data_IF_077849551352
#
_entry.id   IF_077849551352
#
_cell.length_a   1.000
_cell.length_b   1.000
_cell.length_c   1.000
_cell.angle_alpha   90.00
_cell.angle_beta   90.00
_cell.angle_gamma   90.00
#
_symmetry.space_group_name_H-M   'P 1'
#
loop_
_entity.id
_entity.type
_entity.pdbx_description
1 polymer ?
#
# COMPACT_ATOMS: atom_id res chain seq x y z
N UNK A 1 17.39 5.99 4.77
CA UNK A 1 17.57 4.71 5.66
C UNK A 1 19.14 4.65 5.29
N UNK A 2 19.92 4.48 3.97
CA UNK A 2 21.53 4.80 4.47
C UNK A 2 22.05 5.38 5.40
N UNK A 3 21.74 6.95 5.94
CA UNK A 3 22.24 7.69 7.09
C UNK A 3 21.81 6.63 8.15
N UNK A 4 20.94 6.04 8.15
CA UNK A 4 20.41 5.53 9.47
C UNK A 4 20.92 4.60 10.27
N UNK A 5 21.11 3.50 8.88
CA UNK A 5 21.97 2.29 8.71
C UNK A 5 21.82 1.21 9.88
N UNK A 6 20.02 1.39 10.07
CA UNK A 6 20.07 0.36 11.18
C UNK A 6 18.82 -1.01 10.70
N UNK A 7 19.42 -2.12 11.30
CA UNK A 7 18.42 -3.95 11.17
C UNK A 7 17.59 -3.23 11.40
N UNK A 8 16.77 -2.55 12.75
CA UNK A 8 15.12 -2.25 12.76
C UNK A 8 14.84 -0.75 12.37
N UNK A 9 15.20 -0.44 11.69
CA UNK A 9 14.56 0.87 10.81
C UNK A 9 14.24 0.36 9.67
N UNK A 10 13.10 0.41 9.47
CA UNK A 10 12.20 0.47 7.95
C UNK A 10 11.00 1.51 7.71
N UNK A 11 10.82 1.40 6.36
CA UNK A 11 9.88 2.33 5.63
C UNK A 11 8.39 1.64 5.63
N UNK A 12 7.35 2.61 5.74
CA UNK A 12 6.12 2.09 6.01
C UNK A 12 5.77 2.91 4.69
N UNK A 13 4.82 2.06 3.66
CA UNK A 13 4.63 2.86 2.23
C UNK A 13 3.56 3.38 2.99
N UNK A 14 3.09 4.49 2.63
CA UNK A 14 1.36 5.06 2.76
C UNK A 14 1.18 5.51 1.45
N UNK A 15 -0.36 5.15 1.38
CA UNK A 15 -0.49 4.78 -0.20
C UNK A 15 -1.20 6.38 -0.78
N UNK A 16 -0.21 7.35 -0.34
CA UNK A 16 -0.65 8.65 -0.87
C UNK A 16 -0.66 9.14 -1.87
N UNK A 17 -1.60 9.97 -2.76
CA UNK A 17 -1.22 9.98 -4.37
C UNK A 17 0.26 10.90 -4.78
N UNK A 18 1.06 11.36 -3.94
CA UNK A 18 2.23 12.10 -4.23
C UNK A 18 3.18 10.82 -4.33
N UNK A 19 3.17 10.06 -4.19
CA UNK A 19 3.88 8.57 -4.73
C UNK A 19 3.59 8.74 -6.28
N UNK A 20 2.77 9.08 -7.20
CA UNK A 20 2.61 8.78 -8.54
C UNK A 20 3.55 10.08 -9.25
N UNK A 21 4.22 9.25 -10.24
CA UNK A 21 4.75 10.07 -11.08
C UNK A 21 4.02 10.57 -11.87
N UNK A 22 4.39 11.86 -13.20
CA UNK A 22 3.58 12.54 -14.19
C UNK A 22 3.07 11.80 -14.91
N UNK A 23 2.56 10.53 -14.69
CA UNK A 23 2.16 9.56 -16.00
C UNK A 23 0.93 8.52 -14.65
N UNK A 24 1.27 8.68 -13.67
CA UNK A 24 0.27 8.15 -12.70
C UNK A 24 0.69 6.56 -11.52
N UNK A 25 2.03 6.35 -12.74
CA UNK A 25 2.26 5.20 -11.59
C UNK A 25 3.22 5.46 -10.19
N UNK A 26 3.19 4.19 -9.95
CA UNK A 26 4.04 4.69 -8.48
C UNK A 26 4.91 3.42 -8.50
N UNK A 27 5.58 3.30 -9.53
CA UNK A 27 6.43 2.06 -9.40
C UNK A 27 8.18 2.38 -9.44
N UNK A 28 8.28 3.59 -9.69
CA UNK A 28 9.92 4.56 -10.01
C UNK A 28 9.98 5.04 -8.58
N UNK A 29 9.13 5.60 -7.38
CA UNK A 29 9.50 5.82 -6.28
C UNK A 29 9.28 5.06 -5.16
N UNK A 30 8.28 3.69 -5.69
CA UNK A 30 8.29 2.35 -5.37
C UNK A 30 9.91 1.60 -4.95
N UNK A 31 10.32 0.85 -6.11
CA UNK A 31 11.20 0.50 -6.39
C UNK A 31 12.28 1.18 -5.66
N UNK A 32 12.59 2.58 -5.43
CA UNK A 32 13.91 3.34 -4.83
C UNK A 32 13.54 2.72 -2.98
N UNK A 33 12.79 1.97 -2.64
CA UNK A 33 12.22 2.10 -1.17
C UNK A 33 12.02 0.38 -0.75
N UNK A 34 11.80 -0.04 -2.09
CA UNK A 34 11.25 -1.65 -2.10
C UNK A 34 11.98 -2.52 -0.64
N UNK A 35 13.17 -2.43 -1.02
CA UNK A 35 14.27 -3.39 0.46
C UNK A 35 14.05 -2.86 1.41
N UNK A 36 13.79 -1.69 2.00
CA UNK A 36 13.22 -1.77 3.49
C UNK A 36 11.87 -1.42 3.64
N UNK A 37 10.67 -1.42 2.82
CA UNK A 37 9.42 -1.26 3.42
C UNK A 37 9.15 -2.45 3.78
N UNK A 38 8.21 -2.40 5.23
CA UNK A 38 7.97 -3.80 6.14
C UNK A 38 6.63 -3.15 6.41
N UNK A 39 6.12 -2.05 6.34
CA UNK A 39 4.58 -1.75 6.79
C UNK A 39 4.22 -0.92 5.61
N UNK A 40 2.69 -1.42 4.93
CA UNK A 40 1.88 -0.69 4.16
C UNK A 40 0.47 -0.12 4.84
N UNK A 41 0.22 1.15 4.46
CA UNK A 41 -1.14 1.91 5.14
C UNK A 41 -1.41 1.72 3.21
N UNK A 42 -2.91 1.44 3.92
CA UNK A 42 -3.48 1.52 2.57
C UNK A 42 -4.92 2.34 2.54
N UNK A 43 -4.78 3.32 2.00
CA UNK A 43 -6.24 4.42 2.24
C UNK A 43 -7.44 4.38 1.82
N UNK A 44 -8.07 5.25 1.03
CA UNK A 44 -9.50 4.56 0.54
C UNK A 44 -9.06 3.80 -1.14
N UNK A 45 -9.22 2.33 -0.56
CA UNK A 45 -9.53 1.43 -2.27
C UNK A 45 -10.42 1.94 -3.15
N UNK A 46 -11.66 2.60 -2.77
CA UNK A 46 -12.47 2.75 -3.86
C UNK A 46 -12.08 4.17 -4.46
N UNK A 47 -11.07 4.18 -3.97
CA UNK A 47 -10.43 5.69 -4.49
C UNK A 47 -10.03 5.17 -6.10
N UNK A 48 -9.96 5.45 -7.34
CA UNK A 48 -9.84 5.13 -8.50
C UNK A 48 -8.37 5.88 -9.32
N UNK A 49 -7.89 6.77 -8.25
CA UNK A 49 -6.90 7.66 -8.51
C UNK A 49 -5.74 7.46 -8.46
N UNK A 50 -5.58 5.83 -7.14
CA UNK A 50 -4.21 4.88 -6.81
C UNK A 50 -4.05 4.17 -7.64
N UNK A 51 -3.31 3.76 -8.02
CA UNK A 51 -2.66 2.50 -9.17
C UNK A 51 -2.89 1.51 -7.88
N UNK A 52 -4.18 0.89 -7.78
CA UNK A 52 -3.64 -0.30 -6.22
C UNK A 52 -3.43 -1.30 -6.37
N UNK A 53 -3.77 -2.07 -8.69
CA UNK A 53 -3.24 -3.11 -8.56
C UNK A 53 -1.66 -3.02 -9.12
N UNK A 54 -1.16 -1.99 -9.28
CA UNK A 54 0.12 -1.87 -9.53
C UNK A 54 0.95 -1.79 -7.71
N UNK A 55 0.45 -1.07 -7.05
CA UNK A 55 0.62 -1.58 -6.14
C UNK A 55 0.96 -3.02 -5.34
N UNK A 56 -0.20 -3.72 -5.30
CA UNK A 56 -0.06 -4.88 -4.87
C UNK A 56 0.48 -6.00 -5.60
N UNK A 57 0.79 -5.89 -7.48
CA UNK A 57 1.69 -6.29 -8.09
C UNK A 57 3.51 -6.08 -7.51
N UNK A 58 3.75 -4.85 -7.25
CA UNK A 58 5.03 -4.30 -6.73
C UNK A 58 5.21 -5.00 -5.34
N UNK A 59 4.12 -4.65 -4.36
CA UNK A 59 4.48 -5.59 -3.53
C UNK A 59 4.69 -7.25 -3.22
N UNK A 60 3.64 -7.94 -4.32
CA UNK A 60 4.11 -9.50 -4.72
C UNK A 60 5.68 -9.36 -5.11
N UNK A 61 6.02 -8.47 -5.88
CA UNK A 61 7.21 -8.86 -6.29
C UNK A 61 8.38 -8.84 -5.62
N UNK A 62 8.51 -7.38 -4.42
CA UNK A 62 8.93 -8.00 -3.77
C UNK A 62 9.11 -8.53 -2.71
N UNK A 63 8.16 -9.68 -2.56
CA UNK A 63 8.36 -10.69 -1.53
C UNK A 63 7.22 -10.17 0.06
N UNK A 64 6.66 -9.63 -0.12
CA UNK A 64 5.51 -8.68 0.50
C UNK A 64 4.49 -9.89 1.11
N UNK A 65 4.58 -11.09 0.71
CA UNK A 65 3.17 -11.75 0.37
C UNK A 65 3.01 -12.34 1.58
N UNK A 66 4.24 -12.64 2.79
CA UNK A 66 3.68 -13.47 4.13
C UNK A 66 3.57 -11.85 5.30
N UNK A 67 3.03 -10.64 4.69
CA UNK A 67 2.71 -9.60 6.00
C UNK A 67 1.38 -9.25 5.39
N UNK A 68 1.46 -8.65 6.25
CA UNK A 68 -0.84 -7.70 6.07
C UNK A 68 -0.38 -6.14 5.69
N UNK A 69 -1.74 -5.81 5.22
CA UNK A 69 -1.59 -4.30 4.87
C UNK A 69 -2.58 -3.54 6.33
N UNK A 70 -2.20 -2.25 6.38
CA UNK A 70 -3.67 -1.72 6.98
C UNK A 70 -4.21 -0.55 6.36
N UNK A 71 -5.85 -1.13 6.84
CA UNK A 71 -6.44 -0.12 6.71
C UNK A 71 -6.36 1.57 7.36
N UNK A 72 -6.05 2.43 6.45
CA UNK A 72 -5.95 3.81 6.78
C UNK A 72 -7.01 4.53 6.69
N UNK A 73 -8.52 4.46 6.84
CA UNK A 73 -9.32 4.66 6.44
C UNK A 73 -10.43 5.49 7.75
N UNK A 74 -11.33 6.19 7.28
CA UNK A 74 -11.93 7.17 8.36
C UNK A 74 -13.16 5.95 8.45
N UNK A 75 -13.42 6.53 9.91
CA UNK A 75 -14.64 5.70 10.53
C UNK A 75 -15.80 5.51 9.84
N UNK A 76 -16.86 4.90 10.47
CA UNK A 76 -18.48 4.75 10.04
C UNK A 76 -18.86 4.34 10.81
N UNK A 77 -20.32 4.98 10.63
CA UNK A 77 -21.53 4.41 12.38
C UNK A 77 -21.73 3.22 11.34
N UNK A 78 -21.31 2.25 10.51
CA UNK A 78 -21.61 0.96 10.30
C UNK A 78 -20.09 0.34 9.70
N UNK A 79 -18.91 -0.26 10.91
CA UNK A 79 -17.90 -0.49 10.55
C UNK A 79 -17.89 -1.67 9.91
N UNK A 80 -19.00 -3.16 10.35
CA UNK A 80 -18.94 -4.28 9.82
C UNK A 80 -19.21 -4.33 8.54
N UNK A 81 -20.02 -3.31 7.85
CA UNK A 81 -20.37 -3.82 6.77
C UNK A 81 -19.61 -2.90 5.97
N UNK A 82 -19.01 -1.44 6.19
CA UNK A 82 -17.38 -1.08 5.54
C UNK A 82 -16.33 -2.22 5.13
N UNK A 83 -15.89 -2.53 6.33
CA UNK A 83 -14.81 -3.69 6.26
C UNK A 83 -15.12 -4.83 5.33
N UNK A 84 -16.40 -5.30 5.49
CA UNK A 84 -16.89 -6.87 4.29
C UNK A 84 -16.76 -5.87 3.32
N UNK A 85 -17.03 -4.96 2.55
CA UNK A 85 -16.66 -4.33 1.09
C UNK A 85 -15.41 -4.13 1.00
N UNK A 86 -14.51 -3.04 2.28
CA UNK A 86 -12.91 -2.93 1.80
C UNK A 86 -12.29 -4.59 1.62
N UNK A 87 -12.90 -5.57 2.01
CA UNK A 87 -12.00 -6.65 2.37
C UNK A 87 -12.27 -7.15 0.49
N UNK A 88 -13.61 -7.45 0.13
CA UNK A 88 -13.83 -8.44 -0.93
C UNK A 88 -13.33 -7.26 -2.34
N UNK A 89 -13.28 -5.59 -2.03
CA UNK A 89 -12.38 -5.14 -2.93
C UNK A 89 -10.52 -5.45 -2.82
N UNK A 90 -10.55 -5.23 -1.36
CA UNK A 90 -8.82 -5.72 -1.09
C UNK A 90 -8.46 -7.14 -2.41
N UNK A 91 -9.21 -7.94 -1.59
CA UNK A 91 -9.43 -9.68 -2.26
C UNK A 91 -9.53 -9.58 -4.26
N UNK A 92 -10.21 -8.78 -4.52
CA UNK A 92 -10.70 -8.06 -5.86
C UNK A 92 -9.23 -7.27 -6.81
N UNK A 93 -8.47 -6.99 -5.82
CA UNK A 93 -7.83 -6.10 -6.63
C UNK A 93 -5.78 -6.56 -6.28
N UNK A 94 -5.81 -7.70 -5.52
CA UNK A 94 -4.94 -8.58 -5.38
C UNK A 94 -4.74 -9.53 -5.97
N UNK A 95 -5.72 -9.96 -6.65
CA UNK A 95 -5.94 -11.01 -7.67
C UNK A 95 -5.19 -10.94 -8.64
#
# INVERSE_FOLDING_TARGET
>A
MEVADHNNCFVCWNSNLTDRDEQGSIKSNFELLQKWIRSCHINELANKEYPWRELFGLLHQAGYGERFTLAEIQGSSDPERVLKYYRALWEELTH
#
